data_IF_593861820298
#
_entry.id   IF_593861820298
#
_cell.length_a   1.000
_cell.length_b   1.000
_cell.length_c   1.000
_cell.angle_alpha   90.00
_cell.angle_beta   90.00
_cell.angle_gamma   90.00
#
_symmetry.space_group_name_H-M   'P 1'
#
loop_
_entity.id
_entity.type
_entity.pdbx_description
1 polymer ?
#
# COMPACT_ATOMS: atom_id res chain seq x y z
N UNK A 1 -11.79 -1.66 -2.51
CA UNK A 1 -10.77 -2.06 -1.87
C UNK A 1 -9.99 -0.85 -1.56
N UNK A 2 -8.93 -1.26 -0.60
CA UNK A 2 -7.69 -0.34 -0.48
C UNK A 2 -6.73 -1.34 -0.47
N UNK A 3 -5.31 -0.70 -1.52
CA UNK A 3 -4.09 -1.94 -1.27
C UNK A 3 -3.24 -0.37 -0.70
N UNK A 4 -2.52 -0.96 0.08
CA UNK A 4 -1.52 -0.32 1.02
C UNK A 4 -0.04 -1.10 0.45
N UNK A 5 0.90 -0.34 -0.16
CA UNK A 5 2.27 -1.31 -0.11
C UNK A 5 3.36 -0.86 0.32
N UNK A 6 4.10 -1.57 1.76
CA UNK A 6 4.67 -1.32 2.56
C UNK A 6 5.91 -2.12 2.15
N UNK A 7 7.21 -1.20 2.07
CA UNK A 7 8.50 -2.53 1.83
C UNK A 7 9.68 -1.44 2.78
N UNK A 8 10.53 -2.82 3.00
CA UNK A 8 11.33 -2.75 3.82
C UNK A 8 12.51 -2.07 3.23
N UNK A 9 13.16 -1.19 4.48
CA UNK A 9 14.47 -0.25 3.87
C UNK A 9 15.22 -0.91 3.71
N UNK A 10 17.01 -0.58 3.57
CA UNK A 10 17.78 -1.07 3.99
C UNK A 10 18.27 -0.90 5.59
N UNK A 11 17.52 -0.09 6.32
CA UNK A 11 18.11 0.31 7.73
C UNK A 11 16.91 -0.90 8.30
N UNK A 12 16.64 -1.84 7.90
CA UNK A 12 15.77 -2.61 8.35
C UNK A 12 14.18 -1.93 9.03
N UNK A 13 13.87 -0.65 8.70
CA UNK A 13 12.91 0.21 9.11
C UNK A 13 11.55 -0.54 7.81
N UNK A 14 10.26 0.04 7.99
CA UNK A 14 9.26 0.01 7.15
C UNK A 14 8.75 1.86 6.17
N UNK A 15 9.18 1.34 5.11
CA UNK A 15 9.14 2.71 4.33
C UNK A 15 7.14 2.50 3.74
N UNK A 16 6.17 3.45 3.53
CA UNK A 16 4.62 3.32 2.81
C UNK A 16 4.76 3.98 1.79
N UNK A 17 4.49 3.30 0.62
CA UNK A 17 3.83 4.22 -0.59
C UNK A 17 2.35 4.74 -0.56
N UNK A 18 1.88 5.75 -1.55
CA UNK A 18 0.82 6.13 -0.75
C UNK A 18 -0.37 4.98 -1.03
N UNK A 19 -1.41 4.84 -0.60
CA UNK A 19 -2.67 3.66 -0.76
C UNK A 19 -3.48 4.07 -2.16
N UNK A 20 -3.84 3.11 -2.78
CA UNK A 20 -4.55 3.13 -3.51
C UNK A 20 -6.07 2.44 -3.27
N UNK A 21 -7.06 3.34 -3.91
CA UNK A 21 -8.28 2.85 -4.09
C UNK A 21 -8.30 2.05 -5.18
N UNK A 22 -9.21 0.81 -5.42
CA UNK A 22 -9.50 0.01 -6.20
C UNK A 22 -10.68 -0.05 -6.89
N UNK A 23 -11.04 0.10 -7.64
CA UNK A 23 -12.78 0.41 -7.92
C UNK A 23 -13.21 -0.16 -9.18
N UNK A 24 -14.40 -1.02 -8.86
CA UNK A 24 -14.92 -0.95 -9.49
C UNK A 24 -16.27 -0.85 -10.39
N UNK A 25 -16.89 -0.66 -11.42
CA UNK A 25 -18.02 0.45 -11.78
C UNK A 25 -19.35 -0.52 -11.63
N UNK A 26 -18.60 -1.79 -12.28
CA UNK A 26 -20.22 -2.79 -12.84
C UNK A 26 -20.11 -4.48 -11.33
N UNK A 27 -18.85 -4.41 -11.20
CA UNK A 27 -18.64 -5.72 -10.28
C UNK A 27 -18.69 -5.82 -8.78
N UNK A 28 -19.11 -6.08 -7.92
CA UNK A 28 -18.54 -5.93 -6.68
C UNK A 28 -16.94 -6.70 -6.32
N UNK A 29 -16.83 -7.43 -7.17
CA UNK A 29 -15.06 -7.30 -6.86
C UNK A 29 -14.08 -6.31 -7.55
N UNK A 30 -13.77 -5.47 -6.37
CA UNK A 30 -12.42 -4.48 -6.56
C UNK A 30 -11.15 -4.88 -6.89
N UNK A 31 -11.21 -5.66 -8.35
CA UNK A 31 -9.63 -6.70 -8.55
C UNK A 31 -9.45 -5.93 -9.87
N UNK A 32 -8.33 -5.21 -9.86
CA UNK A 32 -7.94 -4.39 -11.28
C UNK A 32 -7.46 -5.26 -12.14
N UNK A 33 -7.13 -6.30 -11.48
CA UNK A 33 -6.71 -7.56 -12.80
C UNK A 33 -8.10 -8.31 -13.44
N UNK A 34 -9.46 -7.77 -13.14
CA UNK A 34 -10.61 -7.91 -13.66
C UNK A 34 -11.28 -6.80 -14.36
N UNK A 35 -10.75 -5.61 -13.98
CA UNK A 35 -11.04 -4.38 -15.14
C UNK A 35 -11.34 -2.91 -13.73
N UNK A 36 -11.70 -3.73 -12.72
CA UNK A 36 -11.43 -2.15 -11.87
C UNK A 36 -10.26 -1.28 -11.99
N UNK A 37 -10.54 -0.32 -11.70
CA UNK A 37 -9.68 1.16 -12.23
C UNK A 37 -8.99 1.18 -10.27
N UNK A 38 -7.53 1.43 -10.81
CA UNK A 38 -6.57 2.04 -9.76
C UNK A 38 -6.65 3.37 -9.72
N UNK A 39 -7.09 4.39 -8.50
CA UNK A 39 -7.29 5.63 -8.26
C UNK A 39 -6.30 5.65 -7.13
N UNK A 40 -6.18 7.38 -7.21
CA UNK A 40 -5.47 7.84 -5.68
C UNK A 40 -6.48 7.58 -4.69
N UNK A 41 -6.17 6.73 -3.44
CA UNK A 41 -7.00 6.94 -2.62
C UNK A 41 -7.86 8.19 -1.53
N UNK A 42 -6.90 9.50 -1.73
CA UNK A 42 -6.86 10.41 -1.70
C UNK A 42 -8.11 11.62 -2.13
N UNK A 43 -8.04 11.28 -3.50
CA UNK A 43 -8.55 12.02 -4.16
C UNK A 43 -10.04 11.44 -4.34
N UNK A 44 -10.12 10.00 -3.95
CA UNK A 44 -11.44 9.56 -3.80
C UNK A 44 -12.29 9.52 -2.21
N UNK A 45 -11.41 9.96 -1.62
CA UNK A 45 -11.92 9.90 0.07
C UNK A 45 -12.05 11.65 -0.01
N UNK A 46 -11.46 12.47 -0.36
CA UNK A 46 -11.80 14.35 -0.73
C UNK A 46 -12.78 14.19 -1.11
N UNK A 47 -13.22 13.97 -2.33
CA UNK A 47 -14.38 13.70 -3.33
C UNK A 47 -15.31 13.16 -2.29
N UNK A 48 -15.82 12.29 -1.91
CA UNK A 48 -16.88 11.52 -0.77
C UNK A 48 -16.98 11.97 0.13
N UNK A 49 -15.90 12.24 0.89
CA UNK A 49 -16.19 13.11 2.38
C UNK A 49 -15.25 14.04 2.96
N UNK A 50 -14.69 14.81 1.79
CA UNK A 50 -13.84 16.09 2.13
C UNK A 50 -12.55 15.77 2.77
N UNK A 51 -11.90 17.17 2.82
CA UNK A 51 -10.49 17.36 3.25
C UNK A 51 -9.99 16.32 4.68
N UNK A 52 -10.65 16.67 5.53
CA UNK A 52 -10.37 16.61 6.58
C UNK A 52 -10.80 15.29 6.97
N UNK A 53 -11.42 14.30 6.64
CA UNK A 53 -12.16 12.86 6.99
C UNK A 53 -10.78 12.06 6.22
N UNK A 54 -10.58 12.36 5.17
CA UNK A 54 -9.86 12.03 4.07
C UNK A 54 -8.37 11.87 4.68
N UNK A 55 -7.98 12.89 5.59
CA UNK A 55 -6.40 12.70 6.05
C UNK A 55 -6.73 11.82 7.11
N UNK A 56 -7.69 12.09 8.00
CA UNK A 56 -7.87 11.31 9.28
C UNK A 56 -7.49 9.72 8.74
N UNK A 57 -8.89 9.33 7.71
CA UNK A 57 -8.45 8.21 7.09
C UNK A 57 -7.10 7.49 6.63
N UNK A 58 -6.40 8.42 5.99
CA UNK A 58 -5.12 7.58 5.41
C UNK A 58 -4.17 7.50 6.61
N UNK A 59 -4.17 8.90 7.88
CA UNK A 59 -3.40 8.68 8.29
C UNK A 59 -4.00 7.42 9.49
N UNK A 60 -5.01 7.09 9.48
CA UNK A 60 -5.17 6.07 10.36
C UNK A 60 -4.91 4.45 9.67
N UNK A 61 -4.59 4.22 7.90
CA UNK A 61 -4.30 3.38 7.18
C UNK A 61 -2.77 3.05 7.42
N UNK A 62 -1.86 4.35 7.45
CA UNK A 62 -0.45 4.90 8.07
C UNK A 62 -0.09 4.20 9.30
N UNK A 63 -1.05 4.54 10.59
CA UNK A 63 -0.69 4.17 11.31
C UNK A 63 -0.92 2.46 11.58
N UNK A 64 -2.03 1.90 11.25
CA UNK A 64 -2.27 0.52 10.91
C UNK A 64 -1.45 -0.36 9.93
N UNK A 65 -1.01 0.50 9.35
CA UNK A 65 0.71 -0.42 8.42
C UNK A 65 1.77 -0.54 9.21
N UNK A 66 2.21 0.41 9.86
CA UNK A 66 3.15 0.83 11.01
C UNK A 66 3.18 -0.27 11.78
N UNK A 67 1.96 -0.49 12.57
CA UNK A 67 1.66 -1.78 13.83
C UNK A 67 1.87 -3.02 13.14
N UNK A 68 1.31 -3.74 12.08
CA UNK A 68 1.55 -4.69 10.96
C UNK A 68 3.01 -4.95 11.35
N UNK A 69 3.33 -4.19 10.20
CA UNK A 69 5.01 -4.15 9.90
C UNK A 69 5.73 -4.56 10.82
N UNK A 70 5.52 -4.03 12.04
CA UNK A 70 6.51 -3.95 13.44
C UNK A 70 6.03 -5.24 14.08
N UNK A 71 4.62 -6.23 13.73
CA UNK A 71 4.08 -7.28 14.51
C UNK A 71 5.05 -8.26 13.46
N UNK A 72 4.77 -8.26 11.97
CA UNK A 72 5.65 -9.18 11.07
C UNK A 72 7.12 -9.06 11.72
N UNK A 73 7.37 -8.19 11.67
CA UNK A 73 8.90 -8.16 12.36
C UNK A 73 9.71 -8.80 13.65
N UNK A 74 8.63 -8.56 14.52
CA UNK A 74 9.00 -9.52 15.86
C UNK A 74 8.73 -10.71 15.62
N UNK A 75 7.42 -10.95 14.62
CA UNK A 75 6.81 -12.82 14.36
C UNK A 75 8.13 -13.39 13.48
N UNK A 76 8.41 -12.99 12.06
CA UNK A 76 9.71 -13.19 11.69
C UNK A 76 10.85 -12.62 11.75
N UNK A 77 11.68 -14.07 13.00
CA UNK A 77 12.65 -13.80 13.41
C UNK A 77 14.12 -13.85 12.66
N UNK A 78 13.71 -14.01 11.22
CA UNK A 78 15.31 -14.06 10.57
C UNK A 78 15.09 -13.48 9.41
N UNK A 79 15.68 -12.79 8.56
CA UNK A 79 16.35 -11.84 7.22
C UNK A 79 16.11 -13.46 6.12
N UNK A 80 16.10 -14.64 6.67
CA UNK A 80 15.99 -15.38 5.65
C UNK A 80 14.76 -16.13 4.87
N UNK A 81 13.52 -15.17 5.39
CA UNK A 81 12.41 -15.22 4.60
C UNK A 81 12.14 -14.09 3.53
N UNK A 82 13.06 -12.75 3.16
CA UNK A 82 13.33 -12.68 1.83
C UNK A 82 11.88 -11.15 1.83
N UNK A 83 10.88 -11.39 3.04
CA UNK A 83 9.87 -10.59 3.01
C UNK A 83 10.32 -8.83 2.96
N UNK A 84 10.66 -8.40 2.09
CA UNK A 84 10.79 -7.34 2.26
C UNK A 84 9.77 -6.31 1.51
N UNK A 85 9.18 -6.64 1.02
CA UNK A 85 7.59 -5.98 0.63
C UNK A 85 6.64 -6.88 1.36
N UNK A 86 4.87 -6.08 1.62
CA UNK A 86 3.95 -6.05 2.00
C UNK A 86 2.69 -5.29 1.46
N UNK A 87 2.15 -6.14 0.99
CA UNK A 87 0.94 -5.29 0.20
C UNK A 87 -0.40 -5.59 1.11
N UNK A 88 -0.80 -4.52 2.14
CA UNK A 88 -2.32 -4.63 2.86
C UNK A 88 -3.01 -3.97 1.97
N UNK A 89 -4.56 -4.93 2.22
CA UNK A 89 -5.44 -5.07 1.65
C UNK A 89 -6.63 -4.72 2.37
N UNK A 90 -7.30 -3.63 2.28
CA UNK A 90 -8.40 -3.10 3.33
C UNK A 90 -9.30 -2.97 2.35
N UNK A 91 -10.70 -2.82 3.30
CA UNK A 91 -11.78 -2.34 3.07
C UNK A 91 -12.57 -1.36 4.01
N UNK A 92 -13.52 -0.48 3.57
CA UNK A 92 -14.18 0.79 4.25
C UNK A 92 -15.59 0.22 4.96
N UNK A 93 -15.93 -0.04 5.61
CA UNK A 93 -17.45 -0.29 6.03
C UNK A 93 -18.55 1.49 5.68
N UNK A 94 -19.64 1.24 5.63
CA UNK A 94 -20.28 2.17 5.76
C UNK A 94 -20.24 3.12 6.89
N UNK A 95 -19.67 2.62 7.92
CA UNK A 95 -19.33 3.75 9.47
C UNK A 95 -17.70 4.74 8.86
N UNK A 96 -17.18 4.28 8.18
CA UNK A 96 -15.37 4.52 7.91
C UNK A 96 -15.26 3.88 8.49
N UNK A 97 -14.80 2.72 9.41
CA UNK A 97 -14.23 1.81 10.07
C UNK A 97 -13.27 0.88 8.78
N UNK A 98 -12.05 0.75 9.46
CA UNK A 98 -10.87 0.21 8.52
C UNK A 98 -11.03 -1.04 8.68
N UNK A 99 -10.57 -2.26 8.29
CA UNK A 99 -11.04 -3.44 7.76
C UNK A 99 -10.02 -4.25 7.14
N UNK A 100 -8.69 -5.12 7.71
CA UNK A 100 -7.66 -5.44 7.12
C UNK A 100 -8.58 -6.90 6.67
N UNK A 101 -8.51 -6.86 5.22
CA UNK A 101 -8.86 -8.44 4.70
C UNK A 101 -7.88 -9.52 4.33
N UNK A 102 -6.35 -8.96 3.52
CA UNK A 102 -5.25 -9.68 3.58
C UNK A 102 -4.13 -9.17 3.44
N UNK A 103 -3.21 -9.80 4.04
CA UNK A 103 -1.48 -9.30 3.67
C UNK A 103 -0.87 -10.45 3.08
N UNK A 104 -0.25 -9.56 1.78
CA UNK A 104 0.14 -10.54 0.58
C UNK A 104 1.81 -9.94 0.79
N UNK A 105 2.71 -11.28 1.48
CA UNK A 105 4.05 -11.19 1.28
C UNK A 105 4.56 -10.78 -0.40
N UNK A 106 3.80 -11.06 -2.16
CA UNK A 106 4.39 -10.75 -2.98
C UNK A 106 3.58 -9.91 -3.93
N UNK A 107 3.52 -8.53 -3.37
CA UNK A 107 2.28 -7.65 -3.70
C UNK A 107 2.65 -7.12 -5.27
N UNK A 108 2.23 -7.16 -6.18
CA UNK A 108 1.90 -6.63 -7.53
C UNK A 108 1.72 -5.60 -7.18
N UNK A 109 2.52 -4.57 -7.46
CA UNK A 109 2.65 -2.98 -7.38
C UNK A 109 1.73 -2.30 -8.31
N UNK A 110 0.42 -1.58 -7.86
CA UNK A 110 -0.14 -0.88 -8.66
C UNK A 110 0.23 0.59 -9.56
N UNK A 111 1.42 1.15 -8.58
CA UNK A 111 1.63 2.65 -8.80
C UNK A 111 2.12 2.98 -10.25
N UNK A 112 2.47 2.24 -10.70
CA UNK A 112 2.97 1.84 -12.71
C UNK A 112 1.96 2.87 -13.15
N UNK A 113 0.67 2.18 -13.02
CA UNK A 113 -0.85 2.67 -13.26
C UNK A 113 -0.86 4.29 -12.81
N UNK A 114 -0.52 4.47 -11.81
CA UNK A 114 -1.18 6.02 -11.47
C UNK A 114 0.06 6.72 -11.76
N UNK A 115 1.49 6.42 -11.75
CA UNK A 115 2.52 6.65 -12.16
C UNK A 115 2.44 7.68 -14.15
N UNK A 116 1.49 6.79 -14.24
CA UNK A 116 1.18 7.14 -16.15
C UNK A 116 0.34 8.00 -16.36
N UNK A 117 -1.21 7.99 -15.20
CA UNK A 117 -1.94 8.95 -15.18
C UNK A 117 -1.90 10.03 -14.21
N UNK A 118 -0.88 10.22 -13.56
CA UNK A 118 -0.37 11.04 -12.88
C UNK A 118 0.52 11.16 -11.98
N UNK A 119 1.84 11.73 -13.37
CA UNK A 119 2.96 11.43 -13.03
C UNK A 119 3.68 12.34 -11.60
N UNK A 120 3.24 13.51 -11.48
CA UNK A 120 3.50 14.73 -10.67
C UNK A 120 4.10 14.50 -9.17
N UNK A 121 2.75 13.58 -9.36
CA UNK A 121 2.31 12.89 -7.84
C UNK A 121 2.98 11.19 -7.57
N UNK A 122 3.24 10.64 -8.30
CA UNK A 122 3.75 9.33 -8.44
C UNK A 122 4.43 8.65 -9.04
N UNK A 123 5.34 9.25 -9.98
CA UNK A 123 6.74 8.96 -10.78
C UNK A 123 7.66 8.34 -9.46
N UNK A 124 8.34 9.68 -8.60
CA UNK A 124 9.21 9.42 -7.72
C UNK A 124 8.86 7.88 -7.04
N UNK A 125 7.35 8.08 -6.02
CA UNK A 125 7.19 6.84 -5.57
C UNK A 125 7.40 5.29 -6.63
N UNK A 126 7.08 5.33 -7.97
CA UNK A 126 6.89 4.34 -8.80
C UNK A 126 8.36 3.95 -8.87
N UNK A 127 9.63 4.58 -9.30
CA UNK A 127 10.63 4.46 -8.98
C UNK A 127 11.27 4.06 -7.45
N UNK A 128 10.87 4.36 -6.98
CA UNK A 128 11.38 4.08 -5.17
C UNK A 128 10.75 2.27 -5.08
N UNK A 129 10.10 2.12 -5.67
CA UNK A 129 9.24 0.67 -5.61
C UNK A 129 10.05 0.24 -5.96
N UNK A 130 10.50 0.19 -7.52
CA UNK A 130 11.62 -0.98 -8.33
C UNK A 130 12.67 -0.98 -7.51
N UNK A 131 13.04 0.14 -6.93
CA UNK A 131 14.58 0.16 -6.48
C UNK A 131 15.32 -0.46 -4.93
N UNK A 132 13.57 -0.10 -4.05
CA UNK A 132 14.10 -0.09 -2.71
C UNK A 132 14.25 -1.69 -2.14
N UNK A 133 13.67 -2.55 -2.87
CA UNK A 133 13.46 -3.94 -2.38
C UNK A 133 14.64 -4.70 -2.80
N UNK A 134 15.32 -4.23 -4.13
CA UNK A 134 16.69 -4.72 -4.54
C UNK A 134 17.70 -4.06 -3.58
N UNK A 135 17.54 -2.88 -3.27
CA UNK A 135 18.82 -2.03 -2.21
C UNK A 135 18.54 -2.93 -0.60
N UNK A 136 17.34 -3.22 -0.15
CA UNK A 136 17.46 -3.69 1.21
C UNK A 136 18.02 -5.21 0.89
N UNK A 137 17.85 -6.35 -0.17
CA UNK A 137 18.19 -7.48 0.04
C UNK A 137 19.37 -7.59 -0.33
N UNK A 138 20.33 -6.63 -1.18
CA UNK A 138 21.83 -6.24 -1.23
C UNK A 138 22.56 -5.88 0.52
N UNK A 139 21.74 -5.01 1.42
CA UNK A 139 21.83 -4.71 2.56
C UNK A 139 22.25 -6.00 3.45
N UNK A 140 20.97 -6.83 3.64
CA UNK A 140 21.01 -8.19 4.32
C UNK A 140 21.81 -9.05 3.92
N UNK A 141 22.57 -9.02 2.81
CA UNK A 141 23.15 -10.36 2.14
C UNK A 141 24.77 -9.83 2.55
N UNK A 142 24.82 -8.55 3.31
CA UNK A 142 26.60 -8.21 3.64
C UNK A 142 26.78 -8.06 5.26
#
# INVERSE_FOLDING_TARGET
SIRALTQQTPSGSWSHAPPVARVSKDDPIANVARGANAIPLEDLLQERWGVHTSRQLIATIQAQNERICEAMLKTLTSPRYGLIELGLDYVLDEHKRLWLIEVNGFPQGRLIQLAKTHPDRFATHCQQLHHQPLSSLLACAL
#
